data_IF_031945475000
#
_entry.id   IF_031945475000
#
_cell.length_a   1.000
_cell.length_b   1.000
_cell.length_c   1.000
_cell.angle_alpha   90.00
_cell.angle_beta   90.00
_cell.angle_gamma   90.00
#
_symmetry.space_group_name_H-M   'P 1'
#
loop_
_entity.id
_entity.type
_entity.pdbx_description
1 polymer ?
#
# COMPACT_ATOMS: atom_id res chain seq x y z
N UNK A 1 29.35 39.84 -56.36
CA UNK A 1 29.92 40.04 -54.87
C UNK A 1 28.65 40.20 -54.07
N UNK A 2 26.79 40.61 -54.44
CA UNK A 2 26.04 40.97 -53.52
C UNK A 2 25.56 39.46 -52.84
N UNK A 3 25.19 38.76 -54.26
CA UNK A 3 24.56 37.10 -53.92
C UNK A 3 25.88 36.41 -52.94
N UNK A 4 27.01 36.52 -53.34
CA UNK A 4 27.91 35.32 -52.12
C UNK A 4 27.67 36.06 -51.03
N UNK A 5 27.26 37.20 -51.15
CA UNK A 5 27.16 37.48 -48.93
C UNK A 5 25.87 37.16 -48.61
N UNK A 6 24.59 37.41 -49.42
CA UNK A 6 23.47 36.71 -48.76
C UNK A 6 23.62 35.47 -48.63
N UNK A 7 24.25 34.61 -49.56
CA UNK A 7 24.22 32.92 -49.00
C UNK A 7 24.88 32.42 -47.90
N UNK A 8 26.07 33.33 -47.74
CA UNK A 8 26.92 33.61 -46.31
C UNK A 8 25.82 33.96 -45.15
N UNK A 9 25.21 35.07 -45.25
CA UNK A 9 24.53 34.68 -43.97
C UNK A 9 23.12 34.22 -43.65
N UNK A 10 22.73 33.88 -44.65
CA UNK A 10 21.60 33.00 -44.83
C UNK A 10 21.96 31.45 -44.30
N UNK A 11 23.30 31.20 -44.70
CA UNK A 11 24.03 29.77 -43.78
C UNK A 11 24.71 29.86 -42.37
N UNK A 12 24.96 30.99 -42.39
CA UNK A 12 25.06 31.52 -40.72
C UNK A 12 23.85 31.05 -40.01
N UNK A 13 22.45 31.78 -40.13
CA UNK A 13 21.25 31.78 -39.99
C UNK A 13 21.23 30.69 -39.96
N UNK A 14 21.07 29.48 -41.06
CA UNK A 14 20.64 27.97 -40.47
C UNK A 14 21.41 27.38 -39.40
N UNK A 15 22.59 27.65 -39.69
CA UNK A 15 23.52 27.00 -38.48
C UNK A 15 22.89 27.11 -37.12
N UNK A 16 22.32 28.91 -37.18
CA UNK A 16 21.94 29.41 -35.69
C UNK A 16 20.61 28.26 -35.22
N UNK A 17 20.00 27.78 -36.07
CA UNK A 17 18.31 26.80 -35.58
C UNK A 17 18.56 26.07 -35.36
N UNK A 18 19.63 24.93 -35.22
CA UNK A 18 19.75 23.98 -35.05
C UNK A 18 20.69 23.65 -33.80
N UNK A 19 20.18 23.59 -32.44
CA UNK A 19 20.78 22.86 -31.30
C UNK A 19 22.34 22.28 -31.40
N UNK A 20 23.37 22.18 -30.71
CA UNK A 20 24.14 21.04 -31.17
C UNK A 20 23.54 19.95 -30.44
N UNK A 21 23.79 18.64 -31.06
CA UNK A 21 23.70 17.29 -30.15
C UNK A 21 24.26 16.83 -30.74
N UNK A 22 24.54 15.60 -29.58
CA UNK A 22 25.64 14.80 -30.33
C UNK A 22 24.65 13.61 -29.67
N UNK A 23 24.81 11.78 -29.84
CA UNK A 23 24.71 10.62 -29.59
C UNK A 23 24.46 10.71 -28.06
N UNK A 24 25.37 11.77 -27.39
CA UNK A 24 25.91 11.64 -25.69
C UNK A 24 25.46 12.51 -24.92
N UNK A 25 24.90 13.90 -25.88
CA UNK A 25 24.92 15.54 -25.37
C UNK A 25 23.85 15.83 -26.19
N UNK A 26 22.87 16.54 -25.61
CA UNK A 26 22.10 17.76 -26.09
C UNK A 26 22.12 19.36 -25.75
N UNK A 27 22.18 20.12 -26.52
CA UNK A 27 21.97 21.78 -25.80
C UNK A 27 20.57 21.76 -25.72
N UNK A 28 19.92 22.13 -24.40
CA UNK A 28 18.25 22.12 -24.43
C UNK A 28 18.26 23.37 -24.62
N UNK A 29 19.12 24.78 -24.34
CA UNK A 29 18.98 26.01 -24.32
C UNK A 29 20.41 26.64 -24.34
N UNK A 30 20.59 27.68 -25.41
CA UNK A 30 21.90 28.86 -24.89
C UNK A 30 21.59 30.09 -25.07
N UNK A 31 21.99 31.23 -24.85
CA UNK A 31 22.19 32.43 -24.86
C UNK A 31 22.98 33.30 -25.30
N UNK A 32 22.67 34.28 -26.03
CA UNK A 32 24.30 34.96 -26.63
C UNK A 32 23.99 36.24 -25.35
N UNK A 33 25.63 36.48 -24.78
CA UNK A 33 25.70 37.46 -23.84
C UNK A 33 26.95 38.00 -24.29
N UNK A 34 27.49 39.30 -23.91
CA UNK A 34 28.66 40.46 -24.17
C UNK A 34 30.11 39.08 -23.97
N UNK A 35 29.89 38.44 -22.88
CA UNK A 35 30.63 36.90 -22.39
C UNK A 35 29.92 36.56 -21.72
N UNK A 36 31.14 35.30 -20.97
CA UNK A 36 30.77 34.55 -19.85
C UNK A 36 31.62 33.15 -20.04
N UNK A 37 31.56 32.40 -18.85
CA UNK A 37 33.10 30.97 -19.26
C UNK A 37 31.69 30.06 -19.22
N UNK A 38 32.03 29.01 -19.53
CA UNK A 38 31.42 28.04 -19.79
C UNK A 38 32.46 26.65 -19.38
N UNK A 39 31.94 26.42 -18.16
CA UNK A 39 32.33 25.00 -17.66
C UNK A 39 33.69 25.05 -17.12
N UNK A 40 33.61 26.25 -16.27
CA UNK A 40 34.63 26.36 -15.05
C UNK A 40 33.90 25.50 -14.19
N UNK A 41 34.96 24.62 -13.52
CA UNK A 41 34.84 23.55 -12.89
C UNK A 41 35.81 23.26 -11.72
N UNK A 42 35.19 22.78 -10.44
CA UNK A 42 36.21 22.36 -9.61
C UNK A 42 36.09 20.78 -9.38
N UNK A 43 36.65 20.31 -8.18
CA UNK A 43 36.21 18.84 -7.86
C UNK A 43 34.71 19.02 -7.22
N UNK A 44 33.77 19.94 -6.76
CA UNK A 44 32.82 20.04 -6.41
C UNK A 44 32.03 21.27 -7.04
N UNK A 45 32.45 21.86 -7.87
CA UNK A 45 31.13 23.18 -8.29
C UNK A 45 31.57 22.93 -10.03
N UNK A 46 30.46 22.96 -10.97
CA UNK A 46 30.71 23.75 -11.91
C UNK A 46 29.45 25.03 -11.94
N UNK A 47 30.62 26.00 -12.31
CA UNK A 47 29.95 27.14 -12.56
C UNK A 47 29.63 27.63 -14.38
N UNK A 48 28.59 27.43 -14.46
CA UNK A 48 28.51 28.49 -15.93
C UNK A 48 27.65 30.07 -15.61
N UNK A 49 28.12 30.92 -16.52
CA UNK A 49 28.02 32.43 -16.04
C UNK A 49 27.89 32.80 -17.80
N UNK A 50 26.63 33.98 -17.99
CA UNK A 50 26.72 34.40 -18.86
C UNK A 50 26.85 36.29 -18.91
N UNK A 51 27.46 36.89 -19.00
CA UNK A 51 28.27 37.92 -18.93
C UNK A 51 27.21 38.68 -19.98
N UNK A 52 26.52 39.73 -19.13
CA UNK A 52 25.17 40.60 -20.27
C UNK A 52 24.18 40.28 -20.51
N UNK A 53 23.78 39.29 -19.56
CA UNK A 53 22.55 39.03 -18.71
C UNK A 53 22.19 40.02 -17.68
N UNK A 54 21.16 41.15 -18.32
CA UNK A 54 20.95 42.29 -17.50
C UNK A 54 19.65 41.56 -16.67
N UNK A 55 19.92 40.78 -15.48
CA UNK A 55 18.78 40.75 -14.24
C UNK A 55 19.37 40.40 -13.10
N UNK A 56 19.51 41.07 -12.20
CA UNK A 56 19.38 40.95 -10.26
C UNK A 56 17.39 41.38 -10.59
N UNK A 57 16.99 40.57 -9.62
CA UNK A 57 15.07 40.92 -9.73
C UNK A 57 14.80 42.32 -9.06
N UNK A 58 14.15 42.72 -9.86
CA UNK A 58 13.62 44.07 -9.80
C UNK A 58 12.36 43.88 -8.80
N UNK A 59 12.26 44.09 -7.25
CA UNK A 59 11.58 43.97 -6.67
C UNK A 59 10.90 45.27 -6.02
N UNK A 60 9.41 45.22 -5.93
CA UNK A 60 8.85 46.44 -5.35
C UNK A 60 7.92 45.68 -3.47
N UNK A 61 7.26 46.65 -3.09
CA UNK A 61 6.36 45.84 -2.23
C UNK A 61 5.80 44.83 -2.25
N UNK A 62 4.97 44.65 -3.58
CA UNK A 62 4.04 44.27 -4.09
C UNK A 62 4.53 42.94 -5.39
N UNK A 63 5.67 43.31 -5.92
CA UNK A 63 5.97 42.96 -7.32
C UNK A 63 7.58 42.44 -7.24
N UNK A 64 8.03 41.56 -8.06
CA UNK A 64 9.11 40.83 -8.05
C UNK A 64 9.40 40.62 -9.88
N UNK A 65 9.97 41.79 -10.39
CA UNK A 65 10.47 40.88 -11.85
C UNK A 65 11.73 40.77 -12.21
N UNK A 66 11.92 39.26 -12.59
CA UNK A 66 13.06 38.95 -12.96
C UNK A 66 13.34 39.20 -14.72
N UNK A 67 14.83 39.38 -14.97
CA UNK A 67 15.03 39.39 -16.26
C UNK A 67 15.59 38.21 -16.71
N UNK A 68 16.12 38.30 -17.66
CA UNK A 68 16.83 37.41 -18.34
C UNK A 68 16.66 35.69 -18.34
N UNK A 69 17.50 34.85 -19.42
CA UNK A 69 17.06 33.65 -18.90
C UNK A 69 17.35 32.84 -18.04
N UNK A 70 17.66 32.64 -17.08
CA UNK A 70 17.93 32.29 -15.56
C UNK A 70 16.29 32.01 -15.46
N UNK A 71 15.79 33.43 -15.11
CA UNK A 71 14.48 33.81 -14.82
C UNK A 71 13.12 33.31 -15.49
N UNK A 72 13.47 33.35 -16.72
CA UNK A 72 12.25 33.17 -17.58
C UNK A 72 12.76 31.23 -17.50
N UNK A 73 13.57 30.56 -16.99
CA UNK A 73 13.34 29.48 -16.58
C UNK A 73 13.31 28.83 -15.36
N UNK A 74 12.81 29.92 -14.43
CA UNK A 74 12.74 29.56 -12.86
C UNK A 74 11.69 28.61 -12.70
N UNK A 75 11.56 27.82 -12.24
CA UNK A 75 10.43 26.96 -11.23
C UNK A 75 9.68 27.69 -10.66
N UNK A 76 8.53 27.53 -10.86
CA UNK A 76 7.41 28.14 -9.45
C UNK A 76 7.84 26.98 -8.77
N UNK A 77 7.36 27.16 -7.51
CA UNK A 77 7.43 26.84 -5.94
C UNK A 77 5.96 25.80 -6.49
N UNK A 78 6.11 24.48 -5.98
CA UNK A 78 4.92 23.74 -5.44
C UNK A 78 4.80 23.58 -4.80
N UNK A 79 3.37 22.53 -4.73
CA UNK A 79 2.82 22.61 -3.31
C UNK A 79 2.77 21.07 -3.08
N UNK A 80 3.34 20.41 -2.13
CA UNK A 80 2.67 19.11 -1.37
C UNK A 80 1.38 18.99 -0.44
N UNK A 81 1.11 17.54 -0.94
CA UNK A 81 0.43 17.45 0.43
C UNK A 81 0.41 15.40 0.52
N UNK A 82 0.58 15.38 1.80
CA UNK A 82 0.51 14.44 2.88
C UNK A 82 -0.62 13.38 2.88
N UNK A 83 -1.17 12.93 2.53
CA UNK A 83 -2.23 11.55 3.31
C UNK A 83 -1.84 10.12 3.72
N UNK A 84 -2.64 10.05 5.04
CA UNK A 84 -2.88 8.40 4.85
C UNK A 84 -4.34 8.11 4.45
N UNK A 85 -5.31 7.73 3.57
CA UNK A 85 -6.18 7.66 3.59
C UNK A 85 -6.66 6.27 4.04
N UNK A 86 -5.98 5.40 3.88
CA UNK A 86 -5.82 4.03 4.06
C UNK A 86 -5.51 3.44 5.47
N UNK A 87 -5.04 4.05 6.86
CA UNK A 87 -4.53 3.92 7.78
C UNK A 87 -3.35 2.58 7.43
N UNK A 88 -2.45 3.78 6.90
CA UNK A 88 -1.25 2.69 6.40
C UNK A 88 -0.53 2.75 7.73
N UNK A 89 0.60 1.80 8.03
CA UNK A 89 1.34 1.68 9.23
C UNK A 89 2.67 2.10 8.73
N UNK A 90 2.85 2.06 7.55
CA UNK A 90 4.51 2.33 6.66
C UNK A 90 4.67 3.34 5.87
N UNK A 91 3.58 3.75 5.41
CA UNK A 91 3.78 4.26 3.95
C UNK A 91 2.60 5.66 4.35
N UNK A 92 2.92 6.28 3.23
CA UNK A 92 1.76 7.91 3.29
C UNK A 92 1.81 7.92 1.42
N UNK A 93 0.64 8.59 1.25
CA UNK A 93 0.27 9.04 0.01
C UNK A 93 0.85 10.74 -0.21
N UNK A 94 1.56 10.73 -1.11
CA UNK A 94 2.18 12.11 -1.18
C UNK A 94 1.61 12.49 -2.53
N UNK A 95 1.30 13.68 -2.45
CA UNK A 95 0.73 14.29 -3.66
C UNK A 95 1.24 15.36 -4.38
N UNK A 96 1.55 16.09 -5.34
CA UNK A 96 2.44 17.13 -6.02
C UNK A 96 1.26 18.17 -6.50
N UNK A 97 1.16 19.20 -6.37
CA UNK A 97 0.93 20.36 -6.94
C UNK A 97 1.73 20.97 -7.92
N UNK A 98 1.77 20.14 -9.10
CA UNK A 98 2.77 21.44 -9.61
C UNK A 98 2.58 23.04 -9.99
N UNK A 99 1.94 23.49 -9.70
CA UNK A 99 1.86 25.41 -9.99
C UNK A 99 2.25 26.08 -10.91
N UNK A 100 1.45 25.72 -12.39
CA UNK A 100 1.71 25.81 -13.24
C UNK A 100 3.19 25.43 -13.44
N UNK A 101 4.22 24.60 -13.32
CA UNK A 101 5.32 24.46 -13.88
C UNK A 101 4.95 23.83 -14.92
N UNK A 102 5.86 23.78 -16.17
CA UNK A 102 5.16 23.41 -17.46
C UNK A 102 6.40 21.70 -17.03
N UNK A 103 5.73 20.87 -18.25
CA UNK A 103 5.48 19.28 -18.52
C UNK A 103 7.36 18.89 -17.89
N UNK A 104 8.26 19.65 -18.43
CA UNK A 104 9.53 19.39 -18.36
C UNK A 104 9.98 19.89 -16.89
N UNK A 105 9.32 20.35 -16.48
CA UNK A 105 9.92 20.15 -14.69
C UNK A 105 9.61 19.24 -13.86
N UNK A 106 10.66 18.99 -12.89
CA UNK A 106 11.01 17.76 -12.08
C UNK A 106 10.85 18.20 -10.93
N UNK A 107 10.27 17.63 -9.87
CA UNK A 107 10.14 17.64 -7.91
C UNK A 107 11.21 16.67 -7.33
N UNK A 108 11.19 17.29 -6.55
CA UNK A 108 11.99 16.90 -4.99
C UNK A 108 11.35 17.13 -4.01
N UNK A 109 10.72 16.11 -3.20
CA UNK A 109 9.92 15.78 -2.03
C UNK A 109 11.20 15.46 -0.84
N UNK A 110 10.96 16.95 0.18
CA UNK A 110 12.01 16.81 1.56
C UNK A 110 10.25 16.24 2.67
N UNK A 111 11.10 15.44 3.38
CA UNK A 111 10.35 15.05 4.12
C UNK A 111 11.02 14.53 5.84
N UNK A 112 10.33 14.80 7.22
CA UNK A 112 11.23 14.93 8.05
C UNK A 112 9.83 14.69 9.06
N UNK A 113 10.34 13.79 10.31
CA UNK A 113 9.48 13.27 11.03
C UNK A 113 9.83 14.35 12.80
N UNK A 114 10.67 15.34 12.78
CA UNK A 114 11.08 16.21 13.79
C UNK A 114 10.65 17.68 13.17
N UNK A 115 9.96 17.64 12.41
CA UNK A 115 9.38 19.49 11.76
C UNK A 115 10.89 19.74 11.03
N UNK A 116 11.77 19.24 10.48
CA UNK A 116 12.96 19.67 9.81
C UNK A 116 14.10 19.92 10.36
N UNK A 117 14.68 19.49 11.68
CA UNK A 117 15.27 19.27 12.36
C UNK A 117 16.11 18.45 11.92
N UNK A 118 15.97 17.00 10.93
CA UNK A 118 16.97 16.37 10.22
C UNK A 118 15.79 16.51 8.93
N UNK A 119 16.69 16.67 7.70
CA UNK A 119 15.33 16.36 6.71
C UNK A 119 16.12 15.02 6.12
N UNK A 120 14.99 14.76 5.50
CA UNK A 120 15.61 13.38 4.63
C UNK A 120 14.39 14.03 3.02
N UNK A 121 14.74 13.05 2.16
CA UNK A 121 14.46 13.43 0.66
C UNK A 121 13.58 11.90 0.53
N UNK A 122 12.54 12.07 -0.75
CA UNK A 122 12.37 11.09 -0.87
C UNK A 122 13.10 10.50 -2.43
N UNK A 123 13.22 9.03 -2.72
CA UNK A 123 13.94 8.44 -3.81
C UNK A 123 13.45 8.28 -4.68
N UNK A 124 13.52 8.24 -5.74
CA UNK A 124 12.99 8.01 -7.21
C UNK A 124 12.91 6.29 -7.02
N UNK A 125 12.67 5.67 -6.14
CA UNK A 125 11.82 4.39 -5.88
C UNK A 125 11.18 4.53 -4.80
N UNK A 126 10.66 5.85 -4.15
CA UNK A 126 9.60 6.45 -3.31
C UNK A 126 10.15 5.69 -1.54
N UNK A 127 11.34 5.35 -1.60
CA UNK A 127 11.89 5.17 -0.33
C UNK A 127 12.65 6.41 0.16
N UNK A 128 13.03 6.66 1.40
CA UNK A 128 13.41 7.60 1.91
C UNK A 128 15.10 7.98 2.23
N UNK A 129 15.49 8.95 2.01
CA UNK A 129 17.45 9.02 2.05
C UNK A 129 17.59 10.15 2.68
N UNK A 130 18.85 10.65 3.51
CA UNK A 130 19.16 11.13 4.15
C UNK A 130 19.91 12.56 3.03
N UNK A 131 19.97 11.93 1.88
CA UNK A 131 21.18 12.89 0.91
C UNK A 131 20.39 13.05 -0.18
N UNK A 132 19.79 14.34 -0.83
CA UNK A 132 19.34 14.42 -2.03
C UNK A 132 20.14 14.55 -3.01
N UNK A 133 20.20 13.29 -4.03
CA UNK A 133 20.45 13.25 -5.50
C UNK A 133 19.68 13.72 -6.74
N UNK A 134 20.01 14.36 -7.80
CA UNK A 134 19.66 14.52 -8.96
C UNK A 134 18.57 13.49 -9.39
N UNK A 135 18.97 12.53 -9.53
CA UNK A 135 18.13 11.14 -10.39
C UNK A 135 16.86 11.05 -8.85
N UNK A 136 16.88 11.51 -7.91
CA UNK A 136 15.50 12.00 -7.35
C UNK A 136 14.13 12.26 -7.69
N UNK A 137 15.02 13.61 -7.58
CA UNK A 137 13.63 14.58 -9.29
C UNK A 137 13.26 14.15 -10.28
N UNK A 138 11.77 13.76 -10.06
CA UNK A 138 11.04 13.34 -10.92
C UNK A 138 10.43 13.81 -11.58
N UNK A 139 9.61 13.70 -12.52
CA UNK A 139 8.40 14.42 -13.61
C UNK A 139 7.36 14.30 -12.65
N UNK A 140 6.33 15.35 -13.13
CA UNK A 140 4.77 15.65 -12.13
C UNK A 140 4.31 13.98 -12.25
N UNK A 141 4.32 13.05 -13.66
CA UNK A 141 3.64 12.34 -14.35
C UNK A 141 4.20 10.94 -13.01
N UNK A 142 5.53 10.99 -13.25
CA UNK A 142 6.00 9.91 -12.20
C UNK A 142 5.82 10.09 -10.71
N UNK A 143 5.26 10.91 -10.01
CA UNK A 143 5.16 11.64 -8.62
C UNK A 143 3.25 10.92 -9.00
N UNK A 144 3.14 9.97 -10.21
CA UNK A 144 1.59 10.17 -10.01
C UNK A 144 0.51 10.98 -10.15
N UNK A 145 0.88 12.44 -10.86
CA UNK A 145 -0.13 13.37 -11.51
C UNK A 145 -0.71 13.71 -10.45
N UNK A 146 -1.67 13.83 -10.06
CA UNK A 146 -3.43 14.38 -9.35
C UNK A 146 -3.42 13.25 -8.24
N UNK A 147 -3.17 11.53 -8.74
CA UNK A 147 -3.11 10.75 -7.49
C UNK A 147 -2.49 10.42 -6.25
N UNK A 148 -0.78 10.83 -7.07
CA UNK A 148 -0.11 11.29 -5.69
C UNK A 148 0.53 9.26 -5.95
N UNK A 149 1.67 9.31 -5.25
CA UNK A 149 2.73 8.17 -4.68
C UNK A 149 2.80 7.70 -3.50
N UNK A 150 2.95 6.84 -3.60
CA UNK A 150 3.09 6.19 -1.69
C UNK A 150 4.85 6.02 -1.77
N UNK A 151 5.27 6.95 -0.38
CA UNK A 151 6.25 6.91 0.21
C UNK A 151 6.20 5.94 0.91
N UNK A 152 7.24 5.26 1.18
CA UNK A 152 7.01 3.60 1.54
C UNK A 152 8.67 3.49 3.11
N UNK A 153 8.14 2.26 3.37
CA UNK A 153 9.81 2.64 4.67
C UNK A 153 9.48 3.66 6.17
N UNK A 154 8.08 3.84 6.24
CA UNK A 154 8.03 5.01 7.35
C UNK A 154 7.69 4.06 8.45
N UNK A 155 8.60 4.62 9.18
CA UNK A 155 8.11 4.05 10.56
C UNK A 155 6.77 4.07 11.36
N UNK A 156 6.14 3.08 11.90
CA UNK A 156 4.43 2.90 12.54
C UNK A 156 4.20 4.17 13.59
N UNK A 157 3.02 5.03 13.56
CA UNK A 157 2.76 5.65 14.59
C UNK A 157 3.26 7.22 14.78
N UNK A 158 4.21 7.30 13.42
CA UNK A 158 5.23 8.75 13.58
C UNK A 158 3.96 9.79 12.37
N UNK A 159 4.35 10.65 13.12
CA UNK A 159 3.90 12.38 12.34
C UNK A 159 5.00 12.61 11.48
N UNK A 160 4.90 12.87 9.95
CA UNK A 160 5.77 13.19 8.94
C UNK A 160 5.20 14.28 8.39
N UNK A 161 5.79 15.60 8.03
CA UNK A 161 5.62 16.57 7.31
C UNK A 161 7.26 16.55 5.80
N UNK A 162 5.98 16.80 5.11
CA UNK A 162 7.03 17.32 3.52
C UNK A 162 6.64 18.59 3.47
N UNK A 163 7.61 19.05 2.56
CA UNK A 163 7.74 20.09 1.84
C UNK A 163 8.49 19.77 -0.23
N UNK A 164 7.91 20.27 -1.12
CA UNK A 164 8.62 19.90 -2.35
C UNK A 164 8.86 21.21 -2.79
N UNK A 165 9.81 21.03 -3.47
CA UNK A 165 10.61 22.27 -4.45
C UNK A 165 10.64 21.46 -6.18
N UNK A 166 10.71 22.55 -6.67
CA UNK A 166 10.70 21.99 -8.46
C UNK A 166 12.18 22.37 -9.35
N UNK A 167 12.43 22.01 -9.89
CA UNK A 167 13.45 21.99 -10.67
C UNK A 167 13.24 22.09 -12.43
N UNK A 168 13.31 22.90 -12.98
CA UNK A 168 13.67 23.21 -14.59
C UNK A 168 14.77 23.88 -14.94
N UNK A 169 14.67 22.84 -16.04
CA UNK A 169 16.29 22.62 -17.36
C UNK A 169 17.68 22.36 -16.23
N UNK A 170 18.46 23.38 -16.16
CA UNK A 170 19.85 23.08 -15.66
C UNK A 170 20.06 24.33 -14.28
N UNK A 171 19.71 25.19 -14.19
CA UNK A 171 19.79 26.11 -13.35
C UNK A 171 18.69 27.13 -12.87
N UNK A 172 18.00 26.64 -12.86
CA UNK A 172 16.88 27.13 -11.66
C UNK A 172 15.90 26.15 -10.75
N UNK A 173 16.61 26.15 -9.74
CA UNK A 173 15.80 25.17 -8.35
C UNK A 173 14.67 26.72 -7.45
N UNK A 174 13.44 25.87 -7.63
CA UNK A 174 12.15 26.65 -7.00
C UNK A 174 13.00 26.51 -5.02
N UNK A 175 12.39 27.83 -4.50
CA UNK A 175 12.28 27.85 -2.88
C UNK A 175 11.70 26.14 -2.99
N UNK A 176 11.39 25.76 -1.46
CA UNK A 176 10.63 24.82 -0.87
C UNK A 176 9.05 25.37 -0.74
N UNK A 177 8.17 25.12 -1.25
CA UNK A 177 6.55 25.42 -0.66
C UNK A 177 6.35 24.88 0.50
N UNK A 178 5.19 25.52 1.11
CA UNK A 178 4.56 25.38 2.63
C UNK A 178 4.23 23.60 2.71
N UNK A 179 4.46 23.64 4.01
CA UNK A 179 4.50 22.23 4.66
C UNK A 179 3.01 21.61 4.63
N UNK A 180 2.91 20.48 4.93
CA UNK A 180 1.65 19.84 5.32
C UNK A 180 2.36 18.20 6.19
N UNK A 181 1.36 17.91 6.56
CA UNK A 181 1.72 16.69 7.50
C UNK A 181 0.66 15.41 7.95
N UNK A 182 1.13 14.33 7.83
CA UNK A 182 0.38 13.21 7.95
C UNK A 182 1.34 12.29 8.69
N UNK A 183 0.12 11.25 9.39
CA UNK A 183 0.52 10.31 10.08
C UNK A 183 0.76 8.88 9.93
N UNK A 184 1.82 7.84 9.87
CA UNK A 184 1.23 6.63 10.04
C UNK A 184 0.85 6.08 11.17
N UNK A 185 -0.26 5.26 10.72
CA UNK A 185 -0.70 4.14 12.32
C UNK A 185 0.10 3.54 13.14
N UNK A 186 0.09 2.77 14.24
CA UNK A 186 0.23 1.62 14.87
C UNK A 186 -0.44 0.55 13.71
N UNK A 187 1.12 -1.04 13.68
CA UNK A 187 -0.06 -1.95 13.21
C UNK A 187 -0.63 -2.38 14.08
N UNK A 188 -1.79 -2.63 13.37
CA UNK A 188 -3.14 -3.63 14.25
C UNK A 188 -3.44 -4.38 13.85
N UNK A 189 -3.83 -5.84 14.74
CA UNK A 189 -4.82 -6.86 14.57
C UNK A 189 -5.89 -7.23 15.73
N UNK A 190 -7.05 -6.98 15.48
CA UNK A 190 -8.11 -7.13 16.24
C UNK A 190 -8.99 -8.57 15.55
N UNK A 191 -9.12 -9.78 16.71
CA UNK A 191 -9.53 -11.13 16.90
C UNK A 191 -10.27 -11.05 18.04
N UNK A 192 -11.95 -11.39 17.33
CA UNK A 192 -12.71 -11.78 17.85
C UNK A 192 -13.33 -13.08 17.62
N UNK A 193 -13.90 -14.28 18.20
CA UNK A 193 -14.68 -14.88 18.25
C UNK A 193 -16.00 -14.87 19.26
N UNK A 194 -17.21 -15.16 18.66
CA UNK A 194 -18.41 -15.24 19.50
C UNK A 194 -19.18 -16.61 18.56
N UNK A 195 -19.72 -17.15 19.50
CA UNK A 195 -20.44 -18.34 19.41
C UNK A 195 -22.01 -17.79 19.54
N UNK A 196 -23.05 -18.42 18.43
CA UNK A 196 -24.38 -17.71 18.18
C UNK A 196 -25.28 -18.77 17.09
N UNK A 197 -26.19 -18.38 16.89
CA UNK A 197 -27.38 -19.18 15.63
C UNK A 197 -27.36 -17.99 14.63
N UNK A 198 -27.62 -16.77 15.40
CA UNK A 198 -27.10 -15.37 14.29
C UNK A 198 -26.06 -14.37 14.87
N UNK A 199 -25.84 -13.73 13.95
CA UNK A 199 -24.80 -12.46 13.83
C UNK A 199 -24.96 -11.81 15.20
N UNK A 200 -24.88 -12.21 16.55
CA UNK A 200 -24.55 -11.14 18.05
C UNK A 200 -23.05 -11.21 18.57
N UNK A 201 -22.92 -10.40 19.38
CA UNK A 201 -21.69 -10.38 20.09
C UNK A 201 -22.23 -11.41 21.33
N UNK A 202 -21.10 -12.32 21.65
CA UNK A 202 -21.67 -13.36 22.71
C UNK A 202 -19.99 -13.14 23.73
N UNK A 203 -20.02 -13.88 25.05
CA UNK A 203 -18.74 -14.03 26.21
C UNK A 203 -18.52 -15.64 26.28
N UNK A 204 -17.45 -15.96 26.18
CA UNK A 204 -17.01 -17.16 26.82
C UNK A 204 -17.43 -17.24 28.47
N UNK A 205 -17.54 -18.69 28.54
CA UNK A 205 -17.11 -19.80 27.78
C UNK A 205 -17.85 -19.89 26.63
N UNK A 206 -17.65 -20.71 25.60
CA UNK A 206 -18.30 -20.99 24.54
C UNK A 206 -18.47 -22.52 24.13
N UNK A 207 -19.49 -22.90 23.78
CA UNK A 207 -19.53 -24.49 23.47
C UNK A 207 -21.13 -24.32 22.68
N UNK A 208 -20.82 -25.46 21.26
CA UNK A 208 -21.52 -25.59 20.60
C UNK A 208 -21.88 -27.58 21.12
N UNK A 209 -23.05 -27.51 21.67
CA UNK A 209 -24.13 -28.92 21.48
C UNK A 209 -24.68 -29.13 20.15
N UNK A 210 -24.22 -30.51 19.51
CA UNK A 210 -25.64 -31.27 18.20
C UNK A 210 -26.44 -31.51 18.79
N UNK A 211 -26.25 -31.76 20.20
CA UNK A 211 -27.67 -32.65 20.40
C UNK A 211 -27.55 -34.31 20.28
N UNK A 212 -28.60 -35.06 19.79
CA UNK A 212 -28.61 -36.23 19.18
C UNK A 212 -27.99 -36.14 18.02
N UNK A 213 -27.48 -37.15 17.42
CA UNK A 213 -26.91 -37.43 16.25
C UNK A 213 -27.52 -38.32 15.14
N UNK A 214 -28.52 -38.64 14.28
CA UNK A 214 -29.30 -39.47 13.67
C UNK A 214 -28.18 -39.75 12.83
N UNK A 215 -28.60 -41.08 12.93
CA UNK A 215 -27.46 -42.12 12.00
C UNK A 215 -27.83 -42.34 10.72
N UNK A 216 -26.82 -42.31 9.79
CA UNK A 216 -26.53 -41.85 8.54
C UNK A 216 -27.23 -40.45 7.81
N UNK A 217 -27.08 -39.43 8.90
CA UNK A 217 -27.81 -38.65 8.28
C UNK A 217 -26.89 -36.92 8.97
N UNK A 218 -26.67 -36.11 7.87
CA UNK A 218 -25.44 -34.94 8.11
C UNK A 218 -26.55 -34.15 8.82
N UNK A 219 -25.64 -33.71 10.30
CA UNK A 219 -26.73 -32.70 11.32
C UNK A 219 -25.44 -31.70 11.42
N UNK A 220 -26.26 -30.32 11.25
CA UNK A 220 -25.26 -28.92 11.30
C UNK A 220 -25.41 -28.52 12.94
N UNK A 221 -24.10 -28.05 13.28
CA UNK A 221 -24.76 -27.61 14.61
C UNK A 221 -25.88 -26.34 14.73
N UNK A 222 -26.08 -26.22 16.06
CA UNK A 222 -27.72 -25.26 15.84
C UNK A 222 -26.86 -23.76 16.06
N UNK A 223 -25.76 -23.74 16.29
CA UNK A 223 -24.85 -22.27 16.64
C UNK A 223 -24.04 -22.49 15.66
N UNK A 224 -23.36 -21.19 15.31
CA UNK A 224 -22.38 -20.97 14.39
C UNK A 224 -20.92 -20.39 14.68
N UNK A 225 -20.03 -20.74 14.61
CA UNK A 225 -18.71 -20.01 15.30
C UNK A 225 -18.31 -18.81 14.43
N UNK A 226 -18.52 -17.53 14.48
CA UNK A 226 -18.26 -16.10 14.35
C UNK A 226 -17.05 -15.93 14.28
N UNK A 227 -16.14 -15.06 13.71
CA UNK A 227 -15.07 -14.28 13.24
C UNK A 227 -15.24 -13.28 12.97
N UNK A 228 -14.42 -12.28 14.24
CA UNK A 228 -14.29 -10.61 13.41
C UNK A 228 -12.31 -10.76 13.18
N UNK A 229 -12.42 -10.29 12.37
CA UNK A 229 -10.81 -9.69 11.69
C UNK A 229 -10.93 -8.27 11.68
N UNK A 230 -10.18 -7.15 11.74
CA UNK A 230 -9.55 -5.97 12.13
C UNK A 230 -8.31 -5.98 11.85
N UNK A 231 -7.58 -5.68 10.56
CA UNK A 231 -6.52 -5.30 10.42
C UNK A 231 -5.82 -4.37 9.68
N UNK A 232 -4.90 -3.78 9.60
CA UNK A 232 -3.99 -2.45 9.00
C UNK A 232 -3.14 -3.26 8.43
N UNK A 233 -2.60 -4.39 8.38
CA UNK A 233 -1.21 -5.59 7.41
C UNK A 233 -1.14 -5.19 6.14
N UNK A 234 -0.40 -4.97 5.52
CA UNK A 234 -0.59 -4.87 3.87
C UNK A 234 -0.70 -5.88 3.28
N UNK A 235 -0.41 -6.96 3.65
CA UNK A 235 -0.77 -8.19 3.22
C UNK A 235 -2.22 -8.84 3.78
N UNK A 236 -2.74 -7.92 4.68
CA UNK A 236 -4.10 -8.28 5.16
C UNK A 236 -4.27 -9.32 6.27
N UNK A 237 -4.79 -10.18 6.53
CA UNK A 237 -4.85 -11.32 7.76
C UNK A 237 -5.50 -12.14 7.45
N UNK A 238 -5.47 -13.21 8.02
CA UNK A 238 -5.73 -14.76 8.29
C UNK A 238 -6.44 -15.01 8.98
N UNK A 239 -7.45 -16.10 9.29
CA UNK A 239 -7.88 -16.65 10.44
C UNK A 239 -7.79 -18.31 9.77
N UNK A 240 -7.22 -19.08 11.20
CA UNK A 240 -7.13 -20.59 11.06
C UNK A 240 -8.06 -21.35 12.24
N UNK A 241 -8.19 -22.40 11.93
CA UNK A 241 -9.08 -23.00 12.87
C UNK A 241 -8.15 -24.63 12.76
N UNK A 242 -8.05 -25.00 13.90
CA UNK A 242 -7.08 -27.01 14.52
C UNK A 242 -8.54 -27.31 15.31
N UNK A 243 -8.15 -28.51 15.24
CA UNK A 243 -9.06 -29.01 16.44
C UNK A 243 -8.07 -30.23 17.65
N UNK A 244 -8.43 -30.44 18.70
CA UNK A 244 -7.85 -30.80 19.14
C UNK A 244 -7.45 -32.47 19.21
N UNK A 245 -8.87 -33.48 19.06
CA UNK A 245 -8.64 -34.89 18.93
C UNK A 245 -8.62 -35.11 17.77
N UNK A 246 -9.13 -34.56 16.47
CA UNK A 246 -9.11 -35.05 14.88
C UNK A 246 -10.15 -35.41 15.02
N UNK A 247 -10.94 -34.71 15.61
CA UNK A 247 -12.60 -35.17 15.27
C UNK A 247 -13.59 -35.15 16.65
N UNK A 248 -14.66 -35.89 15.96
CA UNK A 248 -15.64 -36.16 17.90
C UNK A 248 -15.11 -37.36 18.23
N UNK A 249 -14.53 -36.87 19.39
CA UNK A 249 -13.82 -38.39 20.44
C UNK A 249 -14.74 -38.27 21.58
N UNK A 250 -15.26 -39.70 21.87
CA UNK A 250 -15.61 -40.21 23.04
C UNK A 250 -14.80 -41.13 23.78
N UNK A 251 -14.63 -40.28 25.21
CA UNK A 251 -13.53 -41.27 26.11
C UNK A 251 -14.14 -42.70 26.46
N UNK A 252 -15.25 -42.28 26.59
CA UNK A 252 -15.98 -43.86 27.29
C UNK A 252 -16.01 -44.87 26.55
N UNK A 253 -16.46 -44.72 24.93
CA UNK A 253 -16.40 -45.57 24.13
C UNK A 253 -15.37 -45.87 23.22
N UNK A 254 -14.31 -45.45 23.42
CA UNK A 254 -12.37 -45.36 22.62
C UNK A 254 -12.36 -45.23 21.33
N UNK A 255 -13.68 -44.63 20.81
CA UNK A 255 -14.18 -44.10 19.53
C UNK A 255 -13.88 -42.92 18.65
N UNK A 256 -13.77 -42.39 18.00
CA UNK A 256 -13.78 -40.80 17.15
C UNK A 256 -14.27 -41.09 15.88
N UNK A 257 -15.42 -40.32 15.75
CA UNK A 257 -15.85 -39.86 14.93
C UNK A 257 -14.22 -38.62 13.54
N UNK A 258 -14.04 -39.11 12.60
CA UNK A 258 -12.84 -38.00 12.35
C UNK A 258 -13.07 -37.52 11.80
N UNK A 259 -12.24 -36.11 11.77
CA UNK A 259 -12.60 -34.97 10.99
C UNK A 259 -12.25 -35.57 9.57
N UNK A 260 -12.95 -35.04 8.75
CA UNK A 260 -12.64 -35.53 7.60
C UNK A 260 -13.28 -34.44 6.57
N UNK A 261 -12.84 -34.10 5.00
CA UNK A 261 -13.43 -33.27 4.24
C UNK A 261 -13.87 -34.02 3.14
N UNK A 262 -14.32 -32.79 2.16
CA UNK A 262 -16.04 -33.23 1.30
C UNK A 262 -16.82 -33.40 0.95
N UNK A 263 -17.66 -33.62 1.05
CA UNK A 263 -19.60 -34.08 1.23
C UNK A 263 -19.62 -35.14 1.96
N UNK A 264 -19.87 -34.77 3.02
CA UNK A 264 -20.40 -35.54 4.46
C UNK A 264 -21.53 -36.60 4.12
N UNK A 265 -22.29 -35.84 3.12
CA UNK A 265 -23.68 -36.71 2.26
C UNK A 265 -23.15 -38.12 1.72
N UNK A 266 -22.03 -38.19 0.89
CA UNK A 266 -21.69 -39.39 0.43
C UNK A 266 -19.86 -40.19 1.53
N UNK A 267 -20.03 -39.77 2.70
CA UNK A 267 -18.99 -40.47 3.26
C UNK A 267 -19.86 -41.05 3.84
N UNK A 268 -19.29 -42.32 4.91
CA UNK A 268 -20.18 -43.13 6.03
C UNK A 268 -20.78 -42.52 7.29
N UNK A 269 -19.08 -41.63 7.58
CA UNK A 269 -19.78 -40.99 8.92
C UNK A 269 -18.39 -40.08 8.74
N UNK A 270 -18.17 -38.83 9.22
CA UNK A 270 -17.54 -37.83 9.36
C UNK A 270 -17.67 -36.31 10.48
N UNK A 271 -16.64 -35.63 10.52
CA UNK A 271 -16.78 -34.54 11.23
C UNK A 271 -16.12 -33.27 10.71
N UNK A 272 -16.38 -31.71 10.44
CA UNK A 272 -15.89 -30.85 9.50
C UNK A 272 -16.63 -29.34 9.61
N UNK A 273 -16.06 -28.03 9.21
CA UNK A 273 -16.25 -27.17 9.10
C UNK A 273 -16.87 -26.72 8.12
N UNK A 274 -18.08 -26.47 7.80
CA UNK A 274 -17.96 -25.19 6.66
C UNK A 274 -18.48 -23.94 6.53
N UNK A 275 -17.72 -22.96 5.77
CA UNK A 275 -17.75 -21.71 5.75
C UNK A 275 -19.62 -21.32 5.18
N UNK A 276 -19.94 -20.33 6.06
CA UNK A 276 -21.33 -19.98 5.72
C UNK A 276 -21.44 -18.59 4.90
N UNK A 277 -20.64 -17.46 5.60
CA UNK A 277 -20.64 -16.23 5.18
C UNK A 277 -19.11 -15.69 4.84
N UNK A 278 -18.59 -14.49 4.66
CA UNK A 278 -17.72 -13.86 5.12
C UNK A 278 -18.04 -12.34 4.55
N UNK A 279 -17.63 -11.20 5.05
CA UNK A 279 -18.15 -10.01 4.44
C UNK A 279 -17.52 -8.84 5.17
N UNK A 280 -17.48 -7.61 5.09
CA UNK A 280 -16.30 -6.84 5.47
C UNK A 280 -17.00 -5.51 5.70
N UNK A 281 -16.38 -4.07 5.98
CA UNK A 281 -16.87 -3.44 5.93
C UNK A 281 -15.99 -2.11 4.58
N UNK A 282 -14.91 -2.23 4.96
CA UNK A 282 -14.10 -2.26 4.00
C UNK A 282 -12.70 -2.33 3.37
N UNK A 283 -12.06 -2.34 2.58
CA UNK A 283 -11.07 -3.33 2.62
C UNK A 283 -11.07 -3.99 2.24
N UNK A 284 -10.23 -5.05 2.44
CA UNK A 284 -10.30 -7.19 1.83
C UNK A 284 -10.12 -7.27 0.39
N UNK A 285 -10.96 -7.53 -0.44
CA UNK A 285 -12.20 -8.58 0.61
C UNK A 285 -12.18 -9.97 1.61
N UNK A 286 -12.38 -10.27 2.36
CA UNK A 286 -12.31 -11.30 2.95
C UNK A 286 -13.16 -12.26 2.79
N UNK A 287 -12.16 -13.82 2.31
CA UNK A 287 -13.21 -14.69 2.00
C UNK A 287 -12.71 -15.53 2.42
N UNK A 288 -13.72 -16.78 1.81
CA UNK A 288 -13.34 -18.10 2.66
C UNK A 288 -12.72 -19.40 1.73
N UNK A 289 -11.56 -20.10 2.14
CA UNK A 289 -10.86 -20.80 1.93
C UNK A 289 -11.16 -22.46 1.41
N UNK A 290 -10.76 -22.77 0.35
CA UNK A 290 -11.13 -23.75 0.08
C UNK A 290 -10.56 -25.02 0.92
N UNK A 291 -10.54 -26.17 1.71
CA UNK A 291 -12.15 -26.90 1.15
C UNK A 291 -13.64 -25.89 2.03
N UNK A 292 -13.54 -24.91 3.00
CA UNK A 292 -14.54 -24.49 3.79
C UNK A 292 -15.08 -23.66 3.06
N UNK A 293 -15.16 -23.20 2.06
CA UNK A 293 -15.88 -22.70 1.12
C UNK A 293 -17.47 -23.62 0.15
N UNK A 294 -17.02 -25.00 0.32
CA UNK A 294 -18.02 -25.27 -0.58
C UNK A 294 -19.99 -25.47 0.50
N UNK A 295 -20.40 -25.57 -0.77
CA UNK A 295 -21.68 -25.64 -0.35
C UNK A 295 -22.26 -27.08 -0.09
N UNK A 296 -23.98 -26.87 0.70
CA UNK A 296 -24.26 -28.18 0.72
C UNK A 296 -24.07 -28.62 1.97
N UNK A 297 -23.42 -30.02 2.36
CA UNK A 297 -22.94 -30.91 3.27
C UNK A 297 -21.36 -31.22 2.67
N UNK A 298 -20.56 -30.07 1.89
CA UNK A 298 -19.36 -30.31 2.04
C UNK A 298 -18.38 -29.41 3.25
N UNK A 299 -17.56 -30.18 3.61
CA UNK A 299 -16.49 -29.46 4.96
C UNK A 299 -15.26 -29.61 4.72
N UNK A 300 -14.35 -28.66 5.36
CA UNK A 300 -13.51 -28.70 5.85
C UNK A 300 -12.75 -29.52 6.79
N UNK A 301 -11.51 -30.18 6.68
CA UNK A 301 -10.96 -30.50 8.01
C UNK A 301 -10.98 -30.04 9.45
N UNK A 302 -11.58 -30.32 9.82
CA UNK A 302 -11.05 -29.58 11.19
C UNK A 302 -10.50 -31.19 12.60
N UNK A 303 -9.36 -30.83 12.22
CA UNK A 303 -8.14 -32.32 12.92
C UNK A 303 -6.87 -31.12 13.45
N UNK A 304 -6.20 -31.86 14.28
CA UNK A 304 -4.91 -31.04 14.92
C UNK A 304 -4.18 -30.54 13.97
N UNK A 305 -4.12 -30.18 12.64
CA UNK A 305 -3.42 -29.56 11.74
C UNK A 305 -3.72 -28.28 11.74
N UNK A 306 -3.31 -26.98 11.43
CA UNK A 306 -3.32 -25.53 11.56
C UNK A 306 -3.94 -25.59 10.60
N UNK A 307 -5.02 -25.07 9.60
CA UNK A 307 -5.46 -24.67 8.59
C UNK A 307 -6.12 -23.30 8.88
N UNK A 308 -5.81 -22.55 7.18
CA UNK A 308 -6.45 -21.55 7.01
C UNK A 308 -8.09 -21.74 6.25
N UNK A 309 -8.89 -20.87 7.22
CA UNK A 309 -10.24 -20.89 6.49
C UNK A 309 -10.83 -19.42 6.42
N UNK A 310 -10.45 -18.09 6.44
CA UNK A 310 -10.35 -17.01 6.19
C UNK A 310 -8.96 -16.56 5.71
N UNK A 311 -9.35 -15.63 4.61
CA UNK A 311 -7.73 -14.67 4.12
C UNK A 311 -8.77 -13.45 3.86
N UNK A 312 -7.61 -12.22 4.16
CA UNK A 312 -7.97 -11.28 3.54
C UNK A 312 -6.83 -10.70 3.08
N UNK A 313 -6.42 -10.34 1.88
CA UNK A 313 -5.05 -10.12 1.24
C UNK A 313 -4.69 -8.73 1.01
N UNK A 314 -5.33 -8.13 1.95
CA UNK A 314 -5.16 -6.63 2.02
C UNK A 314 -5.90 -6.04 3.47
N UNK A 315 -5.38 -4.89 3.61
CA UNK A 315 -5.93 -4.70 4.55
C UNK A 315 -7.71 -4.38 5.26
N UNK A 316 -8.03 -4.74 6.48
CA UNK A 316 -9.25 -5.16 6.08
C UNK A 316 -10.30 -4.53 7.48
N UNK A 317 -11.40 -3.58 7.31
CA UNK A 317 -12.08 -3.31 8.51
C UNK A 317 -13.11 -4.00 8.81
N UNK A 318 -13.80 -4.16 9.69
CA UNK A 318 -15.02 -4.80 10.15
C UNK A 318 -15.33 -6.47 9.54
N UNK A 319 -13.81 -7.01 9.32
CA UNK A 319 -14.30 -8.66 8.93
C UNK A 319 -14.72 -8.88 9.25
N UNK A 320 -16.05 -9.88 9.01
CA UNK A 320 -16.44 -10.91 9.83
C UNK A 320 -17.34 -11.84 8.77
N UNK A 321 -16.44 -13.07 9.27
CA UNK A 321 -17.06 -14.91 8.72
C UNK A 321 -17.85 -15.65 10.06
N UNK A 322 -18.08 -16.49 9.35
CA UNK A 322 -19.36 -17.40 10.14
C UNK A 322 -18.80 -18.94 9.76
N UNK A 323 -18.66 -20.14 10.35
CA UNK A 323 -19.03 -21.22 9.90
C UNK A 323 -20.07 -21.89 10.67
N UNK A 324 -20.22 -23.36 10.17
CA UNK A 324 -21.04 -24.02 11.03
C UNK A 324 -19.96 -25.53 10.90
N UNK A 325 -20.72 -26.25 12.38
CA UNK A 325 -19.59 -27.64 12.60
C UNK A 325 -20.54 -28.62 12.02
N UNK A 326 -20.44 -29.74 11.07
CA UNK A 326 -21.60 -30.25 10.61
C UNK A 326 -20.90 -32.06 10.89
N UNK A 327 -22.08 -33.01 11.83
CA UNK A 327 -21.05 -34.29 11.56
C UNK A 327 -22.46 -34.92 11.15
N UNK A 328 -21.94 -36.23 10.91
CA UNK A 328 -22.68 -37.78 10.34
C UNK A 328 -21.98 -39.02 10.94
N UNK A 329 -23.00 -39.51 11.67
CA UNK A 329 -22.65 -40.84 12.47
C UNK A 329 -23.44 -41.98 11.42
N UNK A 330 -22.56 -43.08 11.65
CA UNK A 330 -22.97 -44.34 10.77
C UNK A 330 -23.62 -45.26 11.83
N UNK A 331 -24.18 -46.48 11.68
CA UNK A 331 -24.71 -47.55 12.04
C UNK A 331 -23.70 -48.55 13.11
N UNK A 332 -22.43 -48.38 12.89
CA UNK A 332 -21.85 -48.89 13.97
C UNK A 332 -21.07 -47.89 14.94
N UNK A 333 -21.18 -46.58 14.68
CA UNK A 333 -20.66 -45.60 15.33
C UNK A 333 -21.27 -45.59 17.07
N UNK A 334 -20.33 -46.05 18.32
CA UNK A 334 -20.89 -46.34 19.35
C UNK A 334 -21.82 -45.16 20.05
N UNK A 335 -22.91 -45.70 20.10
CA UNK A 335 -23.85 -44.83 21.65
C UNK A 335 -22.96 -43.98 22.57
N UNK A 336 -22.70 -42.85 22.80
CA UNK A 336 -22.21 -42.29 23.83
C UNK A 336 -22.68 -40.87 23.96
N UNK A 337 -22.60 -40.23 24.82
CA UNK A 337 -22.56 -38.88 25.12
C UNK A 337 -21.87 -37.96 25.36
N UNK A 338 -20.61 -38.42 25.46
CA UNK A 338 -19.35 -37.93 25.72
C UNK A 338 -18.65 -37.32 24.38
N UNK A 339 -19.08 -37.28 23.20
CA UNK A 339 -18.57 -37.15 22.00
C UNK A 339 -17.86 -35.95 21.68
N UNK A 340 -16.92 -35.06 21.71
CA UNK A 340 -16.44 -34.12 21.86
C UNK A 340 -15.43 -33.42 21.44
N UNK A 341 -15.06 -32.41 20.57
CA UNK A 341 -13.63 -32.05 19.99
C UNK A 341 -13.51 -30.15 20.54
N UNK A 342 -12.11 -30.28 20.83
CA UNK A 342 -12.10 -28.87 21.52
C UNK A 342 -11.37 -27.93 20.30
N UNK A 343 -12.07 -26.82 19.92
CA UNK A 343 -11.99 -26.19 18.33
C UNK A 343 -10.73 -24.83 18.78
N UNK A 344 -9.89 -24.77 18.29
CA UNK A 344 -9.16 -23.32 17.77
C UNK A 344 -8.92 -22.96 16.90
N UNK A 345 -9.09 -21.70 17.37
CA UNK A 345 -9.21 -20.55 15.92
C UNK A 345 -8.05 -19.33 16.59
N UNK A 346 -7.11 -19.03 15.43
CA UNK A 346 -5.70 -18.03 15.38
C UNK A 346 -6.28 -17.41 14.39
N UNK A 347 -6.15 -16.41 14.83
CA UNK A 347 -5.66 -14.88 13.54
C UNK A 347 -4.03 -14.51 13.57
N UNK A 348 -3.78 -14.20 12.25
CA UNK A 348 -2.49 -13.45 12.34
C UNK A 348 -2.79 -12.46 11.47
N UNK A 349 -1.82 -11.41 11.16
CA UNK A 349 -1.24 -10.09 10.39
C UNK A 349 -0.38 -9.97 9.74
N UNK A 350 0.01 -10.07 8.16
CA UNK A 350 1.34 -9.45 7.79
C UNK A 350 1.66 -7.92 7.77
N UNK A 351 2.72 -7.41 8.36
CA UNK A 351 3.26 -6.25 8.48
C UNK A 351 3.97 -6.06 7.89
#
# INVERSE_FOLDING_TARGET
MTILREFTLWLGLVMLAALPASSNYKINSYGFGTGGTSGTSSSNYKINGIAGDLAGPATSANYTAGGGETYAKQANVPLATITNDAQWYNKLKVTIDAQNNPSDAVFAVAISSDNFTTTQYVKSDFTVTASLSFTDYQTYAAWGSAVGQLVRGLPPGTIYTVKAKAFRGKFTESGYGPTTSAATVNPQLSFKIDVAATDISTSPPYQITFGSLPVSTVTDSPTRIWVSLDTNGESGGKVYLSGLNGGLKSVTSAYTIAASTGDLSALTEGFGAQGISATQGSGGPLTLTAPYNGAGSNVGVADSVIREIFNAGAPVTAGRGSLVLKAKTQPLTPASGDYFETITAIASASF
#
